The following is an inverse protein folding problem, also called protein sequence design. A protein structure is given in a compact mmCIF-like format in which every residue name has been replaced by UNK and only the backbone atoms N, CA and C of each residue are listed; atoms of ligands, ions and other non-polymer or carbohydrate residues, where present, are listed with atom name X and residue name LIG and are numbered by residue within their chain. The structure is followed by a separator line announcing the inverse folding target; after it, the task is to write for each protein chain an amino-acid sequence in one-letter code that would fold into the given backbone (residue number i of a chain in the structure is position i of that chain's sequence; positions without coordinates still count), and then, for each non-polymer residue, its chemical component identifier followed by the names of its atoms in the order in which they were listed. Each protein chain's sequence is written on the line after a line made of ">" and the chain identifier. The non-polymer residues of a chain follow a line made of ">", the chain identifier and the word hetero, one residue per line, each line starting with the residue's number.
data_IF_570881857276
#
_entry.id   IF_570881857276
#
_cell.length_a   1.000
_cell.length_b   1.000
_cell.length_c   1.000
_cell.angle_alpha   90.00
_cell.angle_beta   90.00
_cell.angle_gamma   90.00
#
_symmetry.space_group_name_H-M   'P 1'
#
loop_
_entity.id
_entity.type
_entity.pdbx_description
1 polymer ?
#
# COMPACT_ATOMS: atom_id res chain seq x y z
N UNK A 1 13.33 -5.70 -8.56
CA UNK A 1 13.21 -4.33 -8.68
C UNK A 1 14.86 -4.26 -8.79
N UNK A 2 15.28 -3.20 -10.01
CA UNK A 2 17.28 -3.28 -10.27
C UNK A 2 16.75 -1.86 -8.78
N UNK A 3 18.05 -1.71 -7.83
CA UNK A 3 18.30 -0.91 -7.08
C UNK A 3 19.10 0.26 -8.21
N UNK A 4 18.25 1.01 -8.37
CA UNK A 4 18.93 2.81 -8.51
C UNK A 4 19.85 2.85 -7.48
N UNK A 5 20.69 2.84 -7.57
CA UNK A 5 21.91 3.46 -6.23
C UNK A 5 22.22 4.55 -6.95
N UNK A 6 20.82 5.78 -6.67
CA UNK A 6 20.61 7.21 -6.66
C UNK A 6 22.09 7.60 -5.67
N UNK A 7 23.50 7.73 -6.18
CA UNK A 7 24.46 8.72 -5.17
C UNK A 7 24.10 9.97 -5.84
N UNK A 8 23.60 10.74 -4.55
CA UNK A 8 23.24 11.99 -5.13
C UNK A 8 24.66 12.29 -4.18
N UNK A 9 25.79 13.14 -5.50
CA UNK A 9 27.04 13.39 -4.54
C UNK A 9 27.25 14.78 -4.13
N UNK A 10 26.24 15.42 -3.87
CA UNK A 10 25.95 16.63 -2.89
C UNK A 10 24.63 16.93 -2.23
N UNK A 11 24.30 17.18 -1.14
CA UNK A 11 23.59 17.57 0.07
C UNK A 11 23.11 19.06 0.08
N UNK A 12 22.20 19.80 0.38
CA UNK A 12 21.81 20.95 0.24
C UNK A 12 22.50 21.51 1.31
N UNK A 13 23.12 21.00 2.12
CA UNK A 13 24.29 21.33 3.23
C UNK A 13 25.49 21.62 2.41
N UNK A 14 26.13 20.47 1.90
CA UNK A 14 27.41 20.86 1.22
C UNK A 14 27.39 22.00 -0.05
N UNK A 15 26.10 22.39 -0.83
CA UNK A 15 25.99 23.33 -1.87
C UNK A 15 26.34 24.46 -1.10
N UNK A 16 25.89 24.46 -0.09
CA UNK A 16 25.69 26.20 1.24
C UNK A 16 27.03 26.32 1.52
N UNK A 17 27.27 25.13 1.79
CA UNK A 17 29.25 25.56 2.59
C UNK A 17 30.22 25.76 1.50
N UNK A 18 29.65 25.42 0.34
CA UNK A 18 31.03 25.39 -0.24
C UNK A 18 31.42 26.66 -0.79
N UNK A 19 32.68 26.94 -0.15
CA UNK A 19 33.37 28.06 -0.64
C UNK A 19 34.47 27.94 -2.42
N UNK A 20 34.00 28.87 -2.68
CA UNK A 20 34.61 28.80 -4.15
C UNK A 20 36.40 29.75 -3.95
N UNK A 21 37.16 29.37 -4.65
CA UNK A 21 38.93 30.60 -5.18
C UNK A 21 38.21 31.60 -6.35
N UNK A 22 38.69 32.63 -6.00
CA UNK A 22 38.27 33.91 -6.91
C UNK A 22 39.24 34.13 -7.54
N UNK A 23 39.27 33.91 -8.87
CA UNK A 23 39.94 34.20 -9.92
C UNK A 23 39.99 35.74 -10.70
N UNK A 24 40.81 36.40 -11.11
CA UNK A 24 41.00 37.66 -11.83
C UNK A 24 40.04 37.22 -13.06
N UNK A 25 39.54 36.06 -13.55
CA UNK A 25 38.47 36.39 -15.14
C UNK A 25 37.72 35.15 -14.51
N UNK A 26 36.93 34.98 -12.97
CA UNK A 26 35.72 34.43 -12.53
C UNK A 26 34.25 35.25 -12.60
N UNK A 27 33.48 34.62 -12.15
CA UNK A 27 31.94 35.25 -11.63
C UNK A 27 32.47 35.75 -11.25
N UNK A 28 31.27 36.33 -10.71
CA UNK A 28 30.85 37.70 -9.64
C UNK A 28 30.25 36.67 -8.03
N UNK A 29 31.03 36.36 -7.08
CA UNK A 29 30.56 35.97 -6.01
C UNK A 29 29.22 35.85 -5.79
N UNK A 30 28.64 36.94 -6.11
CA UNK A 30 27.44 37.78 -5.43
C UNK A 30 25.81 36.77 -6.25
N UNK A 31 26.63 36.48 -7.69
CA UNK A 31 25.77 35.84 -8.88
C UNK A 31 25.77 34.47 -8.72
N UNK A 32 26.66 34.12 -8.29
CA UNK A 32 27.00 32.86 -7.75
C UNK A 32 26.50 32.53 -6.68
N UNK A 33 26.82 33.11 -5.34
CA UNK A 33 25.67 33.14 -4.30
C UNK A 33 24.45 32.95 -4.75
N UNK A 34 23.54 34.04 -5.22
CA UNK A 34 22.28 33.89 -5.66
C UNK A 34 21.95 32.81 -6.45
N UNK A 35 22.51 32.53 -7.39
CA UNK A 35 22.09 30.82 -8.00
C UNK A 35 22.22 30.08 -7.12
N UNK A 36 22.99 29.34 -5.82
CA UNK A 36 23.21 28.60 -5.14
C UNK A 36 22.58 28.42 -4.06
N UNK A 37 21.98 29.69 -4.24
CA UNK A 37 20.73 29.84 -2.70
C UNK A 37 19.31 29.26 -3.75
N UNK A 38 19.17 29.60 -5.31
CA UNK A 38 17.90 29.30 -5.86
C UNK A 38 18.40 27.35 -6.22
N UNK A 39 19.38 26.56 -6.47
CA UNK A 39 19.86 25.66 -6.41
C UNK A 39 19.22 24.79 -4.89
N UNK A 40 20.24 25.50 -3.84
CA UNK A 40 19.68 24.55 -2.69
C UNK A 40 17.86 24.87 -1.94
N UNK A 41 17.46 25.64 -2.36
CA UNK A 41 15.88 25.30 -2.46
C UNK A 41 15.39 24.37 -3.45
N UNK A 42 15.81 24.06 -4.44
CA UNK A 42 15.31 23.48 -5.19
C UNK A 42 15.44 21.72 -4.66
N UNK A 43 17.08 21.69 -4.10
CA UNK A 43 17.18 20.90 -3.18
C UNK A 43 16.04 20.20 -2.12
N UNK A 44 15.68 21.17 -1.28
CA UNK A 44 14.82 21.43 -0.40
C UNK A 44 13.70 21.07 -0.69
N UNK A 45 12.96 21.52 -2.10
CA UNK A 45 11.86 20.37 -2.51
C UNK A 45 11.93 19.34 -3.60
N UNK A 46 13.18 18.74 -3.62
CA UNK A 46 13.09 17.33 -4.55
C UNK A 46 12.82 16.19 -3.16
N UNK A 47 14.04 16.95 -2.03
CA UNK A 47 14.23 16.55 -0.42
C UNK A 47 12.47 15.75 -0.04
N UNK A 48 11.83 16.99 -0.15
CA UNK A 48 10.49 17.00 -0.02
C UNK A 48 9.30 16.04 -0.61
N UNK A 49 9.92 16.30 -1.93
CA UNK A 49 8.90 15.51 -3.01
C UNK A 49 8.74 14.17 -2.77
N UNK A 50 10.43 14.11 -2.67
CA UNK A 50 10.55 11.89 -2.69
C UNK A 50 10.17 11.66 -1.10
N UNK A 51 10.46 12.30 0.20
CA UNK A 51 9.59 12.36 1.13
C UNK A 51 8.10 11.65 1.41
N UNK A 52 7.56 13.18 0.45
CA UNK A 52 5.74 12.30 -0.15
C UNK A 52 5.85 11.55 -0.51
N UNK A 53 6.84 11.01 -1.92
CA UNK A 53 6.49 9.67 -2.76
C UNK A 53 6.79 8.68 -1.80
N UNK A 54 7.41 8.52 -1.24
CA UNK A 54 8.00 7.19 0.07
C UNK A 54 7.01 6.76 0.36
N UNK A 55 6.47 8.11 1.12
CA UNK A 55 4.99 8.21 2.36
C UNK A 55 3.63 7.32 1.56
N UNK A 56 3.58 7.77 0.42
CA UNK A 56 2.10 7.26 -0.37
C UNK A 56 2.49 5.93 -0.85
N UNK A 57 4.06 5.79 -1.33
CA UNK A 57 4.42 4.33 -1.88
C UNK A 57 3.99 3.01 -0.45
N UNK A 58 4.69 3.97 0.88
CA UNK A 58 4.51 2.75 1.75
C UNK A 58 2.33 2.71 1.97
N UNK A 59 1.85 3.87 1.66
CA UNK A 59 0.50 3.26 2.27
C UNK A 59 -0.25 3.05 1.24
N UNK A 60 0.58 2.32 -0.24
CA UNK A 60 -0.06 1.66 -1.14
C UNK A 60 0.20 0.48 -0.96
N UNK A 61 1.70 0.10 -0.59
CA UNK A 61 2.15 -0.90 -0.07
C UNK A 61 1.75 -1.47 1.10
N UNK A 62 1.25 -0.54 1.98
CA UNK A 62 -0.16 -1.68 2.79
C UNK A 62 -1.46 -1.98 2.72
N UNK A 63 -2.18 -0.93 1.68
CA UNK A 63 -3.07 -1.40 1.45
C UNK A 63 -3.33 -2.31 0.38
N UNK A 64 -2.07 -2.58 -0.61
CA UNK A 64 -2.20 -3.99 -1.17
C UNK A 64 -2.25 -4.98 -0.45
N UNK A 65 -1.07 -4.59 0.31
CA UNK A 65 -1.03 -6.12 1.61
C UNK A 65 -2.26 -6.71 2.53
N UNK A 66 -3.11 -5.44 2.66
CA UNK A 66 -4.49 -5.85 2.89
C UNK A 66 -5.38 -5.73 2.16
N UNK A 67 -5.93 -6.14 1.21
CA UNK A 67 -6.22 -6.61 0.04
C UNK A 67 -5.86 -7.63 -0.51
N UNK A 68 -4.49 -8.08 -0.57
CA UNK A 68 -4.26 -9.39 -0.43
C UNK A 68 -4.47 -10.44 0.50
N UNK A 69 -4.51 -10.09 2.02
CA UNK A 69 -5.46 -10.46 3.22
C UNK A 69 -6.75 -10.76 2.84
N UNK A 70 -7.13 -9.70 2.66
CA UNK A 70 -8.95 -9.94 2.46
C UNK A 70 -9.49 -10.91 1.46
N UNK A 71 -8.39 -10.73 0.35
CA UNK A 71 -8.20 -11.39 -0.82
C UNK A 71 -8.37 -13.05 -0.33
N UNK A 72 -7.42 -13.50 -0.02
CA UNK A 72 -6.79 -14.95 0.50
C UNK A 72 -7.81 -15.16 1.78
N UNK A 73 -8.07 -14.41 2.56
CA UNK A 73 -9.37 -14.81 3.69
C UNK A 73 -10.86 -15.37 3.06
N UNK A 74 -11.09 -14.87 1.76
CA UNK A 74 -12.05 -14.81 0.93
C UNK A 74 -12.18 -15.86 0.12
N UNK A 75 -11.02 -16.01 -0.21
CA UNK A 75 -11.13 -17.31 -1.11
C UNK A 75 -10.52 -18.85 -0.50
N UNK A 76 -10.45 -18.76 0.85
CA UNK A 76 -10.25 -19.57 2.19
C UNK A 76 -11.96 -20.12 2.33
N UNK A 77 -12.66 -18.82 2.77
CA UNK A 77 -14.16 -18.94 3.09
C UNK A 77 -15.02 -19.48 1.91
N UNK A 78 -14.51 -18.96 0.82
CA UNK A 78 -15.29 -20.26 -0.73
C UNK A 78 -14.69 -21.13 -0.61
N UNK A 79 -13.65 -21.70 -0.36
CA UNK A 79 -13.39 -23.20 -0.84
C UNK A 79 -13.84 -23.79 0.39
N UNK A 80 -13.96 -23.49 1.96
CA UNK A 80 -14.72 -24.01 2.91
C UNK A 80 -16.72 -24.66 2.39
N UNK A 81 -17.10 -22.72 2.04
CA UNK A 81 -18.28 -22.98 1.57
C UNK A 81 -18.63 -24.20 0.34
N UNK A 82 -18.01 -24.18 -0.30
CA UNK A 82 -17.51 -24.78 -1.78
C UNK A 82 -17.69 -26.81 -0.81
N UNK A 83 -17.16 -26.65 -0.16
CA UNK A 83 -16.51 -28.32 0.23
C UNK A 83 -17.87 -28.28 0.95
N UNK A 84 -17.94 -27.57 1.87
CA UNK A 84 -19.55 -27.81 3.15
C UNK A 84 -20.80 -28.24 1.81
N UNK A 85 -20.93 -27.73 0.55
CA UNK A 85 -21.58 -27.86 -0.14
C UNK A 85 -21.87 -28.87 -0.92
N UNK A 86 -21.11 -29.28 -1.37
CA UNK A 86 -20.31 -31.10 -1.78
C UNK A 86 -20.75 -31.92 -0.84
N UNK A 87 -20.04 -31.52 0.16
CA UNK A 87 -20.17 -32.85 1.20
C UNK A 87 -22.27 -32.65 1.35
N UNK A 88 -22.70 -31.74 1.61
CA UNK A 88 -24.58 -31.82 2.17
C UNK A 88 -24.77 -32.61 0.35
N UNK A 89 -24.64 -32.06 -0.60
CA UNK A 89 -24.72 -32.81 -2.09
C UNK A 89 -24.47 -34.19 -1.78
N UNK A 90 -23.20 -34.57 -1.78
CA UNK A 90 -22.92 -36.15 -1.10
C UNK A 90 -24.09 -37.06 -0.15
N UNK A 91 -24.06 -36.27 0.57
CA UNK A 91 -25.32 -36.59 1.86
C UNK A 91 -26.88 -36.44 1.50
N UNK A 92 -26.84 -36.21 0.05
CA UNK A 92 -28.22 -36.47 -0.38
C UNK A 92 -29.76 -35.17 -0.21
N UNK A 93 -28.44 -34.11 0.92
CA UNK A 93 -29.46 -33.26 1.50
C UNK A 93 -29.97 -31.95 0.35
N UNK A 94 -31.09 -32.23 -0.19
CA UNK A 94 -32.13 -31.20 -1.56
C UNK A 94 -32.34 -30.13 -0.09
N UNK A 95 -32.21 -28.97 -0.76
CA UNK A 95 -32.84 -27.79 -0.34
C UNK A 95 -34.58 -28.02 0.59
N UNK A 96 -35.22 -28.20 -0.32
CA UNK A 96 -36.76 -29.22 -0.55
C UNK A 96 -36.69 -30.17 1.07
N UNK A 97 -35.74 -30.64 1.46
CA UNK A 97 -35.40 -31.57 2.29
C UNK A 97 -35.01 -31.09 3.77
N UNK A 98 -34.06 -30.17 3.71
CA UNK A 98 -34.30 -29.19 4.39
C UNK A 98 -35.57 -28.57 5.13
N UNK A 99 -36.04 -28.19 4.19
CA UNK A 99 -37.17 -27.08 4.31
C UNK A 99 -38.19 -28.12 5.07
N UNK A 100 -38.42 -29.03 4.39
CA UNK A 100 -39.95 -30.30 5.27
C UNK A 100 -38.95 -30.38 6.59
N UNK A 101 -37.71 -30.94 6.87
CA UNK A 101 -37.04 -31.19 7.98
C UNK A 101 -37.53 -29.69 9.07
N UNK A 102 -37.15 -28.65 8.56
CA UNK A 102 -37.50 -27.47 9.46
C UNK A 102 -38.73 -27.29 9.70
N UNK A 103 -40.01 -27.41 8.53
CA UNK A 103 -41.37 -27.24 8.94
C UNK A 103 -42.12 -28.43 9.76
N UNK A 104 -41.68 -29.73 9.70
CA UNK A 104 -41.77 -30.53 10.73
C UNK A 104 -40.97 -30.69 12.18
N UNK A 105 -40.59 -29.79 12.35
CA UNK A 105 -39.39 -29.63 13.65
C UNK A 105 -40.15 -28.49 14.01
N UNK A 106 -40.96 -27.17 13.52
CA UNK A 106 -41.92 -26.36 13.84
C UNK A 106 -43.08 -26.70 14.19
N UNK A 107 -43.67 -27.47 13.72
CA UNK A 107 -44.53 -28.09 13.96
C UNK A 107 -44.78 -28.74 15.09
N UNK A 108 -43.80 -29.52 15.62
CA UNK A 108 -43.79 -30.44 16.56
C UNK A 108 -43.53 -29.52 17.50
N UNK A 109 -42.86 -28.30 17.49
CA UNK A 109 -42.51 -27.42 18.85
C UNK A 109 -43.68 -26.45 19.22
N UNK A 110 -44.36 -26.40 17.96
CA UNK A 110 -45.75 -25.39 18.06
C UNK A 110 -46.94 -26.04 18.67
N UNK A 111 -46.51 -27.20 19.01
CA UNK A 111 -47.70 -28.24 19.00
C UNK A 111 -47.58 -28.81 20.72
N UNK A 112 -45.98 -28.06 21.14
CA UNK A 112 -45.97 -28.83 23.04
C UNK A 112 -46.09 -27.19 23.45
N UNK A 113 -46.82 -26.33 23.51
CA UNK A 113 -47.86 -25.48 24.06
C UNK A 113 -49.22 -26.11 23.82
#
# INVERSE_FOLDING_TARGET
>A
MANVNINAQLTKKDILEKEFEVEYKGYKVEEVDSFLDLIAEDYKYYEKMESEKEQIIQKLNERCQSLENDLNQTIATLKLTKKQQEELARKGVNSSDIIKRISALEKTNLNKD
#
